data_IF_289585426985
#
_entry.id   IF_289585426985
#
_cell.length_a   1.000
_cell.length_b   1.000
_cell.length_c   1.000
_cell.angle_alpha   90.00
_cell.angle_beta   90.00
_cell.angle_gamma   90.00
#
_symmetry.space_group_name_H-M   'P 1'
#
loop_
_entity.id
_entity.type
_entity.pdbx_description
1 polymer ?
#
# COMPACT_ATOMS: atom_id res chain seq x y z
N UNK A 1 10.38 6.61 9.38
CA UNK A 1 11.69 6.85 9.74
C UNK A 1 12.50 6.60 10.93
N UNK A 2 13.41 5.90 11.44
CA UNK A 2 13.99 5.50 12.96
C UNK A 2 15.64 5.88 12.40
N UNK A 3 15.72 5.81 13.52
CA UNK A 3 17.00 6.13 14.26
C UNK A 3 18.47 5.12 13.79
N UNK A 4 17.76 3.76 14.63
CA UNK A 4 18.07 2.46 14.50
C UNK A 4 17.21 1.46 14.00
N UNK A 5 17.64 0.34 13.04
CA UNK A 5 17.12 -0.96 12.61
C UNK A 5 16.73 -1.75 13.49
N UNK A 6 15.62 -1.82 13.79
CA UNK A 6 15.11 -2.86 14.75
C UNK A 6 15.39 -4.18 14.11
N UNK A 7 15.69 -4.11 12.71
CA UNK A 7 15.97 -5.74 11.96
C UNK A 7 17.35 -6.21 12.27
N UNK A 8 17.52 -7.34 12.49
CA UNK A 8 18.92 -8.00 12.26
C UNK A 8 19.29 -7.85 10.80
N UNK A 9 21.02 -7.61 10.11
CA UNK A 9 20.92 -7.19 8.87
C UNK A 9 20.91 -8.19 7.89
N UNK A 10 20.17 -7.17 6.65
CA UNK A 10 19.93 -8.44 5.75
C UNK A 10 18.58 -7.29 4.92
N UNK A 11 17.79 -7.88 3.61
CA UNK A 11 16.83 -7.52 3.54
C UNK A 11 15.70 -7.84 4.13
N UNK A 12 15.58 -6.74 5.21
CA UNK A 12 13.73 -7.39 5.78
C UNK A 12 12.39 -6.97 5.36
N UNK A 13 11.94 -8.32 4.93
CA UNK A 13 10.23 -8.54 5.03
C UNK A 13 9.75 -9.35 5.67
N UNK A 14 8.52 -9.04 6.50
CA UNK A 14 8.02 -9.85 7.15
C UNK A 14 6.11 -9.88 6.70
N UNK A 15 5.17 -10.39 7.04
CA UNK A 15 3.94 -9.97 7.05
C UNK A 15 3.88 -10.48 8.77
N UNK A 16 3.22 -9.63 9.62
CA UNK A 16 2.16 -9.60 10.48
C UNK A 16 0.71 -9.76 10.51
N UNK A 17 0.37 -10.90 11.50
CA UNK A 17 -1.09 -10.98 11.42
C UNK A 17 -1.60 -9.74 12.17
N UNK A 18 -0.89 -8.51 12.61
CA UNK A 18 -1.50 -6.84 13.17
C UNK A 18 -2.15 -6.27 12.45
N UNK A 19 -2.12 -5.32 13.09
CA UNK A 19 -2.45 -4.19 12.08
C UNK A 19 -1.80 -3.64 11.52
N UNK A 20 -0.44 -3.89 11.04
CA UNK A 20 0.89 -3.36 10.53
C UNK A 20 1.02 -4.25 9.26
N UNK A 21 0.11 -5.55 8.94
CA UNK A 21 0.43 -6.21 7.76
C UNK A 21 1.33 -6.59 7.61
N UNK A 22 1.83 -5.68 6.29
CA UNK A 22 3.03 -6.39 5.85
C UNK A 22 4.45 -4.85 6.18
N UNK A 23 5.24 -5.27 6.71
CA UNK A 23 6.51 -4.49 6.48
C UNK A 23 7.97 -4.99 6.56
N UNK A 24 8.48 -3.62 6.01
CA UNK A 24 9.96 -4.03 4.84
C UNK A 24 10.76 -3.17 5.48
N UNK A 25 12.17 -3.41 4.95
CA UNK A 25 13.34 -2.45 5.30
C UNK A 25 13.06 -1.63 3.24
N UNK A 26 12.31 -0.36 3.45
CA UNK A 26 11.60 0.69 2.52
C UNK A 26 13.30 1.37 2.23
N UNK A 27 14.32 0.66 1.78
CA UNK A 27 15.44 1.06 1.12
C UNK A 27 16.37 1.89 1.97
N UNK A 28 16.71 1.58 3.29
CA UNK A 28 18.05 1.56 3.84
C UNK A 28 19.20 1.48 3.34
N UNK A 29 19.51 2.36 2.72
CA UNK A 29 20.94 2.37 1.93
C UNK A 29 21.85 1.88 3.16
N UNK A 30 22.97 1.11 2.61
CA UNK A 30 24.68 1.19 2.98
C UNK A 30 25.11 2.33 3.17
N UNK A 31 25.35 2.56 4.80
CA UNK A 31 25.77 3.57 5.34
C UNK A 31 25.10 4.74 5.54
N UNK A 32 23.41 4.60 5.23
CA UNK A 32 22.79 5.53 6.04
C UNK A 32 22.73 5.69 7.47
N UNK A 33 22.28 6.74 8.42
CA UNK A 33 22.18 7.47 9.72
C UNK A 33 20.66 6.89 9.90
N UNK A 34 20.14 6.95 8.84
CA UNK A 34 18.39 6.94 8.86
C UNK A 34 18.22 5.30 8.16
N UNK A 35 16.86 5.18 9.15
CA UNK A 35 16.25 3.62 8.69
C UNK A 35 15.31 4.12 8.11
N UNK A 36 14.65 3.23 7.08
CA UNK A 36 13.47 3.06 6.89
C UNK A 36 12.50 2.47 7.28
N UNK A 37 11.53 1.84 7.81
CA UNK A 37 10.60 0.59 7.44
C UNK A 37 9.56 1.35 6.73
N UNK A 38 9.28 0.69 6.35
CA UNK A 38 7.94 0.62 5.07
C UNK A 38 6.83 -0.45 6.17
N UNK A 39 5.55 -0.07 5.84
CA UNK A 39 4.32 -0.81 6.18
C UNK A 39 3.60 -0.77 5.25
N UNK A 40 2.90 -1.78 4.61
CA UNK A 40 1.87 -1.55 3.66
C UNK A 40 0.71 -2.67 4.53
N UNK A 41 -1.14 -1.57 4.59
CA UNK A 41 -1.90 -2.38 5.52
C UNK A 41 -2.80 -1.64 4.23
N UNK A 42 -4.08 -2.62 4.28
CA UNK A 42 -5.26 -2.70 3.46
C UNK A 42 -6.27 -2.88 4.04
N UNK A 43 -7.36 -2.71 3.44
CA UNK A 43 -8.97 -2.81 3.77
C UNK A 43 -9.12 -2.52 5.36
N UNK A 44 -9.74 -3.81 6.45
CA UNK A 44 -10.07 -2.94 7.66
C UNK A 44 -8.94 -2.81 8.70
N UNK A 45 -7.68 -3.13 8.14
CA UNK A 45 -6.34 -2.67 8.70
C UNK A 45 -6.01 -1.18 8.42
N UNK A 46 -6.48 -1.24 6.94
CA UNK A 46 -5.84 0.59 7.14
C UNK A 46 -6.61 1.30 7.98
N UNK A 47 -8.38 0.78 7.94
CA UNK A 47 -9.13 1.54 8.54
C UNK A 47 -8.61 2.23 10.13
N UNK A 48 -8.31 1.10 10.26
CA UNK A 48 -8.14 1.14 12.15
C UNK A 48 -6.73 2.04 11.92
N UNK A 49 -5.72 2.24 10.59
CA UNK A 49 -4.38 3.10 10.80
C UNK A 49 -4.82 4.41 10.54
N UNK A 50 -5.54 4.31 9.71
CA UNK A 50 -6.27 5.59 9.19
C UNK A 50 -6.98 6.56 10.09
N UNK A 51 -7.69 5.72 11.47
CA UNK A 51 -8.15 6.61 12.31
C UNK A 51 -7.78 6.56 13.69
N UNK A 52 -6.35 6.22 13.39
CA UNK A 52 -5.06 6.22 14.96
C UNK A 52 -4.31 7.38 14.56
N UNK A 53 -3.71 7.58 15.82
CA UNK A 53 -3.14 8.45 16.22
C UNK A 53 -1.16 7.94 16.33
N UNK A 54 -1.01 9.33 16.08
CA UNK A 54 0.76 8.82 15.13
C UNK A 54 1.13 7.40 16.78
N UNK A 55 1.00 8.33 17.93
CA UNK A 55 1.36 7.38 18.86
C UNK A 55 1.34 5.61 18.94
N UNK A 56 -0.49 5.67 18.75
CA UNK A 56 -0.62 4.51 18.09
C UNK A 56 -0.15 3.84 16.77
N UNK A 57 -0.20 4.14 15.93
CA UNK A 57 0.68 3.72 15.04
C UNK A 57 1.87 2.91 15.72
N UNK A 58 2.74 3.63 15.96
CA UNK A 58 4.14 3.30 16.41
C UNK A 58 3.62 2.16 17.35
N UNK A 59 2.58 2.36 18.16
CA UNK A 59 2.42 1.10 19.43
C UNK A 59 2.36 -0.33 18.83
N UNK A 60 1.94 -0.03 17.71
CA UNK A 60 1.04 -1.18 16.62
C UNK A 60 2.32 -1.88 15.54
N UNK A 61 2.99 -1.02 15.50
CA UNK A 61 4.29 -1.41 14.96
C UNK A 61 5.00 -1.89 15.32
N UNK A 62 5.49 -1.37 17.05
CA UNK A 62 6.08 -1.83 18.00
C UNK A 62 5.61 -3.78 18.49
N UNK A 63 4.55 -3.39 18.78
CA UNK A 63 3.83 -4.95 18.67
C UNK A 63 4.07 -5.58 18.19
N UNK A 64 3.82 -5.52 16.53
CA UNK A 64 4.22 -6.15 15.55
C UNK A 64 5.72 -6.35 15.44
N UNK A 65 6.58 -6.05 15.38
CA UNK A 65 7.92 -6.12 15.10
C UNK A 65 8.62 -7.02 16.97
N UNK A 66 7.74 -7.19 17.73
CA UNK A 66 7.77 -7.85 18.95
C UNK A 66 7.59 -9.42 18.61
N UNK A 67 6.34 -9.60 17.88
CA UNK A 67 5.63 -10.59 17.30
C UNK A 67 6.33 -11.32 16.79
N UNK A 68 7.38 -10.24 15.67
CA UNK A 68 8.21 -10.99 14.59
C UNK A 68 10.13 -11.14 15.08
N UNK A 69 9.74 -11.38 16.58
CA UNK A 69 11.19 -11.34 17.68
C UNK A 69 12.06 -10.30 17.09
N UNK A 70 11.48 -9.21 16.41
CA UNK A 70 12.42 -8.08 16.60
C UNK A 70 12.63 -6.82 17.44
N UNK A 71 12.52 -7.31 18.66
CA UNK A 71 12.40 -6.78 20.27
C UNK A 71 13.53 -5.61 20.34
N UNK A 72 13.80 -5.04 19.49
CA UNK A 72 14.45 -3.56 19.41
C UNK A 72 13.58 -2.64 19.79
N UNK A 73 14.42 -1.95 20.41
CA UNK A 73 13.36 -0.41 20.97
C UNK A 73 13.29 0.54 19.40
N UNK A 74 12.15 0.70 19.45
CA UNK A 74 11.95 1.42 18.20
C UNK A 74 11.82 3.47 18.57
N UNK A 75 12.59 3.41 17.83
CA UNK A 75 13.07 4.97 18.29
C UNK A 75 12.81 5.75 17.01
N UNK A 76 11.46 6.44 17.11
CA UNK A 76 11.23 6.88 16.04
C UNK A 76 10.98 8.56 15.89
N UNK A 77 11.73 8.89 14.65
CA UNK A 77 12.01 9.94 14.21
C UNK A 77 10.85 11.30 13.26
N UNK A 78 10.29 10.07 12.51
CA UNK A 78 9.11 10.79 11.75
C UNK A 78 9.07 9.65 11.14
N UNK A 79 6.89 10.05 11.34
CA UNK A 79 6.18 8.98 10.65
C UNK A 79 5.58 9.82 9.12
N UNK A 80 5.33 9.02 8.03
CA UNK A 80 4.75 9.95 7.13
C UNK A 80 3.73 8.26 6.81
N UNK A 81 2.94 8.69 6.83
CA UNK A 81 1.35 8.24 5.87
C UNK A 81 1.34 9.14 4.48
N UNK A 82 0.73 7.64 4.00
CA UNK A 82 0.38 8.55 2.17
C UNK A 82 -1.06 8.57 2.70
N UNK A 83 -1.58 9.24 3.10
CA UNK A 83 -3.09 9.28 3.41
C UNK A 83 -4.05 10.34 2.37
N UNK A 84 -3.98 9.40 1.25
CA UNK A 84 -5.05 9.47 0.11
C UNK A 84 -6.41 10.10 0.52
N UNK A 85 -7.12 10.02 1.52
CA UNK A 85 -8.39 10.13 2.15
C UNK A 85 -8.83 11.57 2.31
N UNK A 86 -7.80 12.53 1.99
CA UNK A 86 -8.12 14.16 1.91
C UNK A 86 -8.34 14.57 -0.08
N UNK A 87 -7.90 13.28 -0.78
CA UNK A 87 -7.73 14.02 -2.09
C UNK A 87 -8.93 13.84 -2.65
N UNK A 88 -9.34 14.94 -2.98
CA UNK A 88 -10.89 15.19 -3.80
C UNK A 88 -10.53 13.78 -5.10
N UNK A 89 -9.78 13.47 -5.79
CA UNK A 89 -9.37 13.33 -6.91
C UNK A 89 -8.93 11.87 -7.09
N UNK A 90 -8.34 11.59 -5.84
CA UNK A 90 -8.07 10.28 -6.08
C UNK A 90 -8.50 9.44 -5.07
N UNK A 91 -9.32 8.39 -5.35
CA UNK A 91 -10.20 7.47 -4.54
C UNK A 91 -8.99 6.73 -3.67
N UNK A 92 -8.59 6.57 -1.79
CA UNK A 92 -8.07 5.61 -1.53
C UNK A 92 -7.92 4.45 -1.65
N UNK A 93 -6.35 3.84 -1.91
CA UNK A 93 -6.24 2.35 -1.99
C UNK A 93 -6.57 1.62 -3.55
N UNK A 94 -6.86 0.10 -4.07
CA UNK A 94 -6.65 -0.07 -5.32
C UNK A 94 -8.06 -0.72 -5.57
N UNK A 95 -8.74 -0.74 -6.98
CA UNK A 95 -9.62 -0.97 -7.26
C UNK A 95 -9.63 -2.68 -6.74
N UNK A 96 -10.58 -2.93 -6.11
CA UNK A 96 -11.37 -4.28 -5.86
C UNK A 96 -12.43 -4.58 -5.89
N UNK A 97 -12.88 -5.86 -6.54
CA UNK A 97 -13.96 -6.57 -6.83
C UNK A 97 -14.61 -7.39 -6.01
N UNK A 98 -15.41 -7.45 -5.23
CA UNK A 98 -15.70 -8.43 -4.35
C UNK A 98 -16.66 -9.32 -5.03
N UNK A 99 -16.71 -10.51 -4.72
CA UNK A 99 -17.55 -11.49 -5.03
C UNK A 99 -19.06 -11.31 -5.82
N UNK A 100 -19.27 -11.81 -7.16
CA UNK A 100 -20.36 -11.57 -7.77
C UNK A 100 -20.60 -9.93 -9.03
N UNK A 101 -18.89 -9.15 -8.43
CA UNK A 101 -18.84 -8.27 -9.04
C UNK A 101 -18.32 -8.41 -11.03
N UNK A 102 -18.11 -9.38 -11.52
CA UNK A 102 -18.08 -9.92 -12.62
C UNK A 102 -17.92 -9.39 -13.71
N UNK A 103 -19.37 -9.31 -13.77
CA UNK A 103 -20.75 -9.32 -15.28
C UNK A 103 -20.25 -7.55 -15.18
N UNK A 104 -19.80 -7.20 -13.97
CA UNK A 104 -20.04 -5.18 -14.03
C UNK A 104 -18.72 -4.91 -14.31
N UNK A 105 -17.46 -5.71 -14.21
CA UNK A 105 -16.46 -5.74 -14.63
C UNK A 105 -16.32 -5.64 -16.01
N UNK A 106 -16.81 -6.51 -16.83
CA UNK A 106 -17.05 -6.44 -18.33
C UNK A 106 -17.36 -5.07 -18.70
N UNK A 107 -18.63 -4.48 -18.09
CA UNK A 107 -19.00 -3.14 -18.84
C UNK A 107 -18.30 -2.48 -18.40
N UNK A 108 -17.62 -2.14 -17.69
CA UNK A 108 -16.46 -0.74 -17.62
C UNK A 108 -15.83 -1.00 -18.66
N UNK A 109 -15.51 -2.27 -19.11
CA UNK A 109 -14.55 -2.44 -20.63
C UNK A 109 -15.34 -2.20 -22.04
N UNK A 110 -16.60 -1.82 -22.25
CA UNK A 110 -17.59 -1.37 -23.03
C UNK A 110 -16.93 0.03 -23.77
N UNK A 111 -16.33 0.49 -24.42
CA UNK A 111 -16.46 1.82 -24.53
C UNK A 111 -18.00 2.16 -25.21
N UNK A 112 -18.29 3.64 -25.40
CA UNK A 112 -19.49 4.33 -25.07
C UNK A 112 -19.29 5.19 -26.43
N UNK A 113 -19.60 5.08 -27.99
CA UNK A 113 -19.70 6.02 -29.09
C UNK A 113 -18.48 6.00 -29.28
N UNK A 114 -17.52 7.25 -28.54
CA UNK A 114 -16.20 8.24 -29.01
C UNK A 114 -15.14 8.06 -28.34
N UNK A 115 -16.16 7.30 -26.48
CA UNK A 115 -15.64 7.62 -25.10
C UNK A 115 -15.16 6.36 -24.89
N UNK A 116 -13.49 5.87 -24.55
CA UNK A 116 -12.98 4.96 -24.14
C UNK A 116 -12.23 4.81 -22.66
N UNK A 117 -12.21 3.52 -21.73
CA UNK A 117 -12.30 4.03 -20.55
C UNK A 117 -10.39 3.03 -20.32
N UNK A 118 -9.95 4.02 -19.34
CA UNK A 118 -8.60 2.95 -19.26
C UNK A 118 -8.06 3.63 -17.63
N UNK A 119 -7.30 2.79 -17.18
CA UNK A 119 -6.91 2.91 -15.82
C UNK A 119 -6.49 1.70 -15.26
N UNK A 120 -6.18 2.02 -13.69
CA UNK A 120 -6.14 0.58 -13.19
C UNK A 120 -7.17 -0.55 -12.68
N UNK A 121 -8.08 0.03 -12.70
CA UNK A 121 -9.89 -0.27 -12.37
C UNK A 121 -10.30 -0.86 -13.52
N UNK A 122 -9.38 -0.94 -14.82
CA UNK A 122 -9.70 -1.51 -16.07
C UNK A 122 -9.32 -2.52 -16.79
N UNK A 123 -7.24 -2.83 -15.79
CA UNK A 123 -7.13 -3.44 -15.81
C UNK A 123 -7.29 -4.89 -15.58
N UNK A 124 -6.19 -5.85 -16.25
CA UNK A 124 -6.49 -7.31 -16.03
C UNK A 124 -5.57 -7.42 -14.55
N UNK A 125 -4.77 -7.04 -14.11
CA UNK A 125 -3.62 -6.84 -13.07
C UNK A 125 -3.97 -5.59 -12.23
N UNK A 126 -5.06 -5.57 -11.45
CA UNK A 126 -5.35 -4.38 -10.42
C UNK A 126 -4.10 -4.16 -9.26
N UNK A 127 -4.26 -2.93 -8.81
CA UNK A 127 -3.43 -2.55 -7.99
C UNK A 127 -2.07 -1.84 -8.47
N UNK A 128 -1.49 -1.94 -9.66
CA UNK A 128 -0.44 -2.16 -10.39
C UNK A 128 0.09 -0.93 -11.15
N UNK A 129 1.03 -0.11 -11.56
CA UNK A 129 1.07 0.71 -12.98
C UNK A 129 1.03 0.04 -14.05
N UNK A 130 1.58 -1.31 -14.02
CA UNK A 130 1.94 -1.54 -15.02
C UNK A 130 -0.01 -2.39 -15.87
N UNK A 131 -0.37 -2.63 -15.06
CA UNK A 131 -2.14 -2.42 -15.29
C UNK A 131 -2.55 -1.46 -16.06
N UNK A 132 -2.38 -0.43 -15.17
CA UNK A 132 -2.45 0.89 -15.70
C UNK A 132 -2.52 1.44 -17.07
N UNK A 133 -1.03 1.33 -17.26
CA UNK A 133 -0.51 1.14 -18.44
C UNK A 133 -0.78 0.52 -19.86
N UNK A 134 -0.93 -1.13 -19.67
CA UNK A 134 -1.82 -1.98 -20.60
C UNK A 134 -3.33 -1.59 -20.61
N UNK A 135 -3.91 -1.05 -19.79
CA UNK A 135 -5.31 -0.59 -19.66
C UNK A 135 -5.33 0.56 -20.65
N UNK A 136 -4.53 1.40 -20.58
CA UNK A 136 -4.25 2.43 -21.42
C UNK A 136 -4.03 2.37 -22.72
N UNK A 137 -2.95 1.46 -22.90
CA UNK A 137 -2.68 0.93 -24.31
C UNK A 137 -3.79 0.34 -24.89
N UNK A 138 -4.51 -0.63 -24.06
CA UNK A 138 -5.36 -1.22 -25.09
C UNK A 138 -6.37 -0.17 -25.65
N UNK A 139 -6.97 0.79 -24.85
CA UNK A 139 -7.81 1.80 -25.29
C UNK A 139 -7.70 2.21 -26.25
N UNK A 140 -6.07 2.76 -26.23
CA UNK A 140 -5.75 3.54 -27.42
C UNK A 140 -5.40 2.69 -29.12
N UNK A 141 -5.70 1.48 -29.04
CA UNK A 141 -5.74 0.81 -29.77
C UNK A 141 -7.46 0.47 -30.57
N UNK A 142 -7.68 0.74 -29.94
CA UNK A 142 -9.82 0.53 -29.93
C UNK A 142 -10.35 2.16 -30.59
N UNK A 143 -9.50 2.98 -30.67
CA UNK A 143 -9.54 4.46 -31.31
C UNK A 143 -9.46 4.21 -32.89
#
# INVERSE_FOLDING_TARGET
MLREAPWTRGSFSAYSDSVAGFIYDAGTKINSEDKILGMISTGDRYDILASSTDAMKVEYIRLALESLGQGRELQVLRIQSSETSQSKFIPTGIATFPPGSYGSIISLLKPMDRIFFAGEHTAELNGTVEGALASAIRAVNQV
#
